data_IF_838431722525
#
_entry.id   IF_838431722525
#
_cell.length_a   1.000
_cell.length_b   1.000
_cell.length_c   1.000
_cell.angle_alpha   90.00
_cell.angle_beta   90.00
_cell.angle_gamma   90.00
#
_symmetry.space_group_name_H-M   'P 1'
#
loop_
_entity.id
_entity.type
_entity.pdbx_description
1 polymer ?
#
# COMPACT_ATOMS: atom_id res chain seq x y z
N UNK A 1 -17.89 -13.12 2.84
CA UNK A 1 -17.37 -12.19 3.77
C UNK A 1 -16.60 -12.88 4.48
N UNK A 2 -16.54 -14.14 4.80
CA UNK A 2 -15.53 -15.05 5.41
C UNK A 2 -13.56 -14.84 5.26
N UNK A 3 -13.68 -15.32 3.47
CA UNK A 3 -12.55 -15.43 2.89
C UNK A 3 -11.78 -14.26 3.10
N UNK A 4 -12.74 -12.93 2.78
CA UNK A 4 -11.75 -11.61 2.59
C UNK A 4 -11.21 -11.44 3.58
N UNK A 5 -11.71 -11.74 5.40
CA UNK A 5 -11.52 -11.51 6.63
C UNK A 5 -10.07 -12.37 6.86
N UNK A 6 -10.48 -13.64 6.59
CA UNK A 6 -9.28 -14.44 6.34
C UNK A 6 -8.24 -14.16 5.92
N UNK A 7 -7.85 -13.88 4.89
CA UNK A 7 -6.84 -13.05 3.77
C UNK A 7 -6.23 -11.74 4.73
N UNK A 8 -6.93 -11.08 5.14
CA UNK A 8 -6.65 -9.52 5.40
C UNK A 8 -5.93 -10.03 6.71
N UNK A 9 -6.56 -10.76 8.01
CA UNK A 9 -5.91 -11.46 8.84
C UNK A 9 -4.30 -12.15 8.80
N UNK A 10 -4.36 -12.93 7.83
CA UNK A 10 -3.27 -13.22 7.25
C UNK A 10 -1.96 -12.49 6.91
N UNK A 11 -2.15 -11.41 6.35
CA UNK A 11 -1.29 -10.52 6.74
C UNK A 11 -1.15 -9.57 7.56
N UNK A 12 -1.71 -9.20 8.76
CA UNK A 12 -1.54 -9.13 10.00
C UNK A 12 -0.53 -10.10 10.59
N UNK A 13 -0.39 -11.06 10.82
CA UNK A 13 0.03 -12.06 11.85
C UNK A 13 1.34 -12.22 11.61
N UNK A 14 1.86 -11.33 10.73
CA UNK A 14 3.68 -11.27 10.56
C UNK A 14 3.94 -11.08 11.58
N UNK A 15 3.56 -10.11 12.23
CA UNK A 15 4.39 -9.54 13.84
C UNK A 15 3.87 -9.73 15.17
N UNK A 16 2.62 -10.69 14.81
CA UNK A 16 2.22 -11.48 15.83
C UNK A 16 1.22 -10.90 16.35
N UNK A 17 0.72 -9.50 15.56
CA UNK A 17 0.10 -8.30 15.96
C UNK A 17 -1.06 -8.37 15.62
N UNK A 18 -2.67 -7.73 16.10
CA UNK A 18 -3.15 -7.57 15.57
C UNK A 18 -3.20 -5.34 15.74
N UNK A 19 -3.52 -4.80 14.94
CA UNK A 19 -3.88 -3.64 14.83
C UNK A 19 -5.19 -3.14 15.12
N UNK A 20 -5.05 -2.46 16.28
CA UNK A 20 -6.73 -1.86 16.54
C UNK A 20 -7.36 -1.01 15.69
N UNK A 21 -8.39 -1.07 15.35
CA UNK A 21 -9.42 -0.91 14.52
C UNK A 21 -9.23 -1.60 12.95
N UNK A 22 -8.22 -2.65 12.79
CA UNK A 22 -8.33 -3.27 11.73
C UNK A 22 -9.48 -4.06 11.13
N UNK A 23 -9.72 -3.43 9.83
CA UNK A 23 -11.12 -4.12 9.06
C UNK A 23 -10.86 -4.84 8.04
N UNK A 24 -11.32 -6.21 7.87
CA UNK A 24 -10.64 -6.76 6.58
C UNK A 24 -11.07 -6.07 5.41
N UNK A 25 -10.40 -6.46 4.52
CA UNK A 25 -10.92 -6.18 2.80
C UNK A 25 -12.52 -6.51 2.25
N UNK A 26 -13.38 -5.62 2.03
CA UNK A 26 -14.86 -6.79 1.15
C UNK A 26 -14.76 -6.69 -0.02
N UNK A 27 -14.76 -7.66 -0.56
CA UNK A 27 -15.34 -7.65 -1.80
C UNK A 27 -16.57 -6.85 -2.48
N UNK A 28 -15.98 -6.09 -3.68
CA UNK A 28 -17.18 -5.09 -3.79
C UNK A 28 -17.26 -3.31 -3.29
N UNK A 29 -16.22 -3.26 -2.34
CA UNK A 29 -15.99 -2.20 -1.79
C UNK A 29 -16.10 -0.67 -2.65
N UNK A 30 -16.06 0.02 -2.35
CA UNK A 30 -15.85 1.57 -3.05
C UNK A 30 -14.44 2.04 -3.49
N UNK A 31 -13.56 1.30 -3.05
CA UNK A 31 -12.16 1.71 -2.96
C UNK A 31 -11.51 1.37 -4.67
N UNK A 32 -10.92 2.67 -5.38
CA UNK A 32 -11.38 2.60 -6.32
C UNK A 32 -9.93 2.02 -6.82
N UNK A 33 -9.27 1.72 -5.67
CA UNK A 33 -7.65 0.48 -5.86
C UNK A 33 -8.42 -0.70 -6.09
N UNK A 34 -9.67 -1.32 -6.03
CA UNK A 34 -10.43 -2.71 -6.61
C UNK A 34 -10.88 -2.29 -8.16
N UNK A 35 -10.99 -0.79 -8.60
CA UNK A 35 -11.73 -1.08 -9.72
C UNK A 35 -10.58 -0.97 -10.67
N UNK A 36 -9.31 -0.16 -10.28
CA UNK A 36 -8.05 -0.36 -11.09
C UNK A 36 -7.19 -1.42 -10.90
N UNK A 37 -7.88 -2.42 -10.14
CA UNK A 37 -7.32 -4.19 -10.25
C UNK A 37 -5.86 -3.68 -9.06
N UNK A 38 -5.46 -2.89 -8.90
CA UNK A 38 -4.67 -2.80 -7.67
C UNK A 38 -5.29 -2.94 -6.55
N UNK A 39 -5.28 -4.21 -5.87
CA UNK A 39 -5.85 -4.90 -4.49
C UNK A 39 -4.95 -4.58 -3.68
N UNK A 40 -5.02 -4.00 -2.18
CA UNK A 40 -3.83 -3.93 -1.27
C UNK A 40 -4.12 -5.73 -0.86
N UNK A 41 -2.89 -5.85 -0.31
CA UNK A 41 -2.80 -6.98 0.94
C UNK A 41 -3.96 -7.69 1.64
N UNK A 42 -4.02 -5.77 2.83
CA UNK A 42 -4.84 -5.66 3.95
C UNK A 42 -5.12 -4.01 4.09
N UNK A 43 -5.99 -3.54 4.50
CA UNK A 43 -5.96 -2.43 4.68
C UNK A 43 -6.63 -2.35 6.47
N UNK A 44 -6.07 -1.43 6.82
CA UNK A 44 -6.28 -0.90 8.20
C UNK A 44 -7.52 0.58 7.98
N UNK A 45 -7.73 0.45 8.69
CA UNK A 45 -8.86 1.81 9.80
C UNK A 45 -8.21 1.81 10.69
N UNK A 46 -8.05 3.05 11.32
CA UNK A 46 -7.51 3.70 12.57
C UNK A 46 -8.73 4.70 13.32
N UNK A 47 -8.92 4.73 14.40
CA UNK A 47 -9.61 5.18 15.09
C UNK A 47 -10.90 7.00 14.79
N UNK A 48 -9.46 7.34 13.49
CA UNK A 48 -9.80 8.62 13.08
C UNK A 48 -10.53 8.27 11.96
N UNK A 49 -10.80 7.48 11.20
CA UNK A 49 -11.06 6.61 10.12
C UNK A 49 -10.42 6.67 9.05
N UNK A 50 -8.78 6.97 9.44
CA UNK A 50 -8.09 6.79 8.20
C UNK A 50 -7.77 5.54 7.53
N UNK A 51 -7.46 5.24 5.90
CA UNK A 51 -7.32 4.15 5.87
C UNK A 51 -5.90 4.10 5.24
N UNK A 52 -5.49 3.06 5.56
CA UNK A 52 -4.27 2.50 5.35
C UNK A 52 -3.84 1.41 4.55
N UNK A 53 -3.48 1.23 3.58
CA UNK A 53 -3.25 0.51 2.44
C UNK A 53 -1.95 -0.22 2.89
N UNK A 54 -1.58 -1.99 2.89
CA UNK A 54 -0.63 -2.42 3.40
C UNK A 54 -0.52 -3.57 1.88
N UNK A 55 0.82 -3.64 1.24
CA UNK A 55 1.62 -4.52 0.29
C UNK A 55 2.67 -5.08 1.23
N UNK A 56 2.63 -6.18 1.12
CA UNK A 56 3.12 -7.32 1.56
C UNK A 56 4.31 -7.36 -0.07
N UNK A 57 5.68 -6.62 0.25
CA UNK A 57 6.71 -7.23 -0.93
C UNK A 57 7.53 -8.25 -0.74
N UNK A 58 7.35 -9.78 -0.65
CA UNK A 58 8.60 -10.38 -0.48
C UNK A 58 9.18 -10.37 -1.59
N UNK A 59 9.03 -10.76 -3.03
CA UNK A 59 9.96 -10.28 -4.10
C UNK A 59 9.08 -9.42 -5.16
N UNK A 60 10.28 -8.73 -5.42
CA UNK A 60 10.30 -7.18 -6.25
C UNK A 60 9.45 -7.85 -7.66
N UNK A 61 8.61 -6.71 -8.11
CA UNK A 61 7.96 -6.95 -9.57
C UNK A 61 8.72 -5.99 -10.00
N UNK A 62 9.04 -6.16 -11.46
CA UNK A 62 9.62 -5.07 -12.91
C UNK A 62 9.25 -3.68 -12.23
N UNK A 63 10.08 -2.74 -13.04
CA UNK A 63 9.97 -1.48 -12.67
C UNK A 63 8.29 -1.26 -13.20
N UNK A 64 8.35 -1.58 -14.59
CA UNK A 64 7.19 -1.18 -15.25
C UNK A 64 5.45 -1.08 -14.15
N UNK A 65 5.99 -2.66 -13.76
CA UNK A 65 4.94 -2.89 -12.90
C UNK A 65 4.89 -1.76 -11.80
N UNK A 66 5.59 -1.67 -10.89
CA UNK A 66 5.72 -0.43 -10.49
C UNK A 66 5.25 1.39 -10.70
N UNK A 67 5.27 0.87 -11.92
CA UNK A 67 4.81 2.36 -12.28
C UNK A 67 3.29 2.20 -12.51
N UNK A 68 2.76 0.86 -12.72
CA UNK A 68 1.29 1.00 -12.81
C UNK A 68 0.62 1.22 -11.51
N UNK A 69 1.03 0.35 -10.56
CA UNK A 69 1.01 0.22 -9.23
C UNK A 69 0.76 1.16 -8.41
N UNK A 70 2.15 2.15 -9.00
CA UNK A 70 2.13 3.59 -8.37
C UNK A 70 1.01 4.65 -8.73
N UNK A 71 0.83 4.29 -9.78
CA UNK A 71 -0.06 5.02 -10.89
C UNK A 71 -1.62 5.49 -10.20
N UNK A 72 -2.09 3.58 -9.63
CA UNK A 72 -3.02 3.34 -8.74
C UNK A 72 -3.45 3.82 -7.90
N UNK A 73 -2.22 3.82 -6.87
CA UNK A 73 -2.34 4.32 -5.58
C UNK A 73 -2.43 5.71 -5.51
N UNK A 74 -1.66 6.03 -5.99
CA UNK A 74 -1.75 8.07 -6.30
C UNK A 74 -3.09 8.50 -6.44
N UNK A 75 -3.61 8.08 -7.68
CA UNK A 75 -4.96 8.21 -7.74
C UNK A 75 -5.93 7.80 -6.83
N UNK A 76 -6.00 6.44 -6.12
CA UNK A 76 -6.50 6.53 -5.23
C UNK A 76 -6.55 7.92 -3.83
N UNK A 77 -5.09 7.88 -3.44
CA UNK A 77 -4.61 8.86 -2.54
C UNK A 77 -5.79 9.95 -3.04
N UNK A 78 -5.54 10.39 -3.77
CA UNK A 78 -5.79 12.05 -5.16
C UNK A 78 -7.85 12.09 -4.40
N UNK A 79 -8.81 10.34 -4.83
CA UNK A 79 -9.53 10.43 -4.26
C UNK A 79 -9.96 10.38 -2.82
N UNK A 80 -9.49 10.13 -1.87
CA UNK A 80 -9.18 9.95 -0.75
C UNK A 80 -9.66 8.46 -0.12
N UNK A 81 -9.31 7.78 -0.94
CA UNK A 81 -9.81 6.38 -0.41
C UNK A 81 -9.00 5.84 0.13
N UNK A 82 -7.94 5.92 0.03
CA UNK A 82 -6.49 5.87 1.26
C UNK A 82 -5.72 6.93 1.67
N UNK A 83 -5.27 6.93 2.52
CA UNK A 83 -4.46 8.42 3.48
C UNK A 83 -3.34 7.70 3.24
N UNK A 84 -3.02 6.93 3.51
CA UNK A 84 -1.49 6.03 3.23
C UNK A 84 -1.20 4.63 2.76
N UNK A 85 -0.14 4.59 2.21
CA UNK A 85 0.50 3.04 1.26
C UNK A 85 1.59 2.92 2.56
N UNK A 86 1.64 1.41 2.86
CA UNK A 86 3.19 1.12 3.57
C UNK A 86 3.27 -0.04 2.87
N UNK A 87 4.30 -0.22 1.96
CA UNK A 87 4.86 -1.62 1.96
C UNK A 87 5.94 -2.20 2.50
N UNK A 88 5.26 -3.48 2.96
CA UNK A 88 6.31 -4.16 4.17
C UNK A 88 7.60 -5.29 3.37
N UNK A 89 9.07 -5.37 3.23
CA UNK A 89 9.01 -6.47 3.00
C UNK A 89 9.92 -7.03 4.07
N UNK A 90 10.60 -8.27 3.65
CA UNK A 90 11.28 -9.07 4.90
C UNK A 90 12.17 -8.12 5.51
N UNK A 91 13.31 -7.74 4.93
CA UNK A 91 14.29 -7.09 5.47
C UNK A 91 14.54 -5.58 5.04
N UNK A 92 15.19 -5.08 5.83
CA UNK A 92 15.46 -3.47 5.73
C UNK A 92 16.27 -3.22 4.74
N UNK A 93 17.15 -4.07 3.82
CA UNK A 93 17.71 -3.59 2.80
C UNK A 93 16.85 -3.87 1.45
N UNK A 94 16.20 -4.86 1.35
CA UNK A 94 14.89 -5.00 0.76
C UNK A 94 13.73 -3.81 0.88
N UNK A 95 13.81 -3.27 1.96
CA UNK A 95 12.69 -2.17 2.11
C UNK A 95 13.03 -0.96 1.71
N UNK A 96 14.36 -0.72 1.57
CA UNK A 96 14.91 0.68 1.48
C UNK A 96 15.25 0.26 0.01
N UNK A 97 15.78 -0.73 -1.05
CA UNK A 97 16.02 -0.90 -2.59
C UNK A 97 14.50 -0.87 -3.11
N UNK A 98 13.44 -1.04 -2.40
CA UNK A 98 11.98 -0.70 -2.91
C UNK A 98 11.65 0.56 -2.88
N UNK A 99 12.21 1.22 -1.80
CA UNK A 99 12.12 2.60 -1.79
C UNK A 99 12.83 3.43 -2.61
N UNK A 100 13.89 2.98 -3.24
CA UNK A 100 14.83 4.04 -4.26
C UNK A 100 13.91 3.50 -5.08
N UNK A 101 13.58 2.45 -5.65
CA UNK A 101 13.06 2.12 -6.79
C UNK A 101 11.80 2.65 -7.07
N UNK A 102 10.75 2.45 -6.46
CA UNK A 102 9.37 3.43 -6.56
C UNK A 102 9.34 4.65 -6.15
N UNK A 103 10.35 4.96 -5.41
CA UNK A 103 10.61 6.82 -5.44
C UNK A 103 11.46 7.44 -6.50
N UNK A 104 11.70 6.87 -7.22
CA UNK A 104 13.15 6.80 -8.30
C UNK A 104 11.90 7.26 -9.47
N UNK A 105 10.65 7.02 -9.57
CA UNK A 105 9.84 6.71 -10.72
C UNK A 105 9.39 8.65 -10.53
N UNK A 106 9.96 8.74 -12.30
CA UNK A 106 9.67 10.28 -11.94
C UNK A 106 8.04 10.39 -12.83
N UNK A 107 7.39 9.92 -13.53
CA UNK A 107 6.27 10.03 -13.79
C UNK A 107 5.42 8.67 -14.05
N UNK A 108 4.02 8.87 -14.39
CA UNK A 108 3.46 7.71 -14.22
C UNK A 108 2.23 8.25 -15.34
N UNK A 109 1.32 6.69 -16.15
CA UNK A 109 0.83 6.90 -16.82
C UNK A 109 -0.76 6.83 -16.19
N UNK A 110 -1.45 8.30 -16.69
CA UNK A 110 -3.09 8.31 -16.01
C UNK A 110 -3.93 8.08 -17.18
N UNK A 111 -4.89 7.58 -16.97
CA UNK A 111 -6.04 7.54 -18.36
C UNK A 111 -5.07 7.74 -19.31
N UNK A 112 -3.68 7.43 -19.83
CA UNK A 112 -3.52 7.51 -21.21
C UNK A 112 -2.06 8.20 -21.46
N UNK A 113 -1.96 9.66 -19.93
CA UNK A 113 -1.46 10.31 -20.46
C UNK A 113 -0.52 10.41 -18.95
N UNK A 114 1.08 11.04 -19.31
CA UNK A 114 2.05 10.67 -18.66
C UNK A 114 1.75 11.98 -17.46
N UNK A 115 1.72 11.41 -16.49
CA UNK A 115 2.17 12.52 -15.74
C UNK A 115 3.20 12.96 -14.58
N UNK A 116 3.80 13.99 -14.27
CA UNK A 116 4.77 13.95 -13.61
C UNK A 116 4.53 13.82 -12.29
N UNK A 117 5.80 12.66 -11.38
CA UNK A 117 5.47 12.81 -10.09
C UNK A 117 5.88 14.15 -9.74
N UNK A 118 5.28 14.58 -8.47
CA UNK A 118 6.04 15.62 -7.24
C UNK A 118 6.59 14.78 -5.98
N UNK A 119 7.83 15.02 -5.84
CA UNK A 119 8.35 14.32 -4.35
C UNK A 119 7.75 14.89 -3.55
N UNK A 120 7.85 15.96 -3.04
CA UNK A 120 7.11 16.32 -1.60
C UNK A 120 5.39 16.51 -1.72
N UNK A 121 4.79 16.40 -2.74
CA UNK A 121 3.53 15.88 -2.43
C UNK A 121 3.09 14.84 -2.23
N UNK A 122 3.90 13.76 -3.68
CA UNK A 122 3.25 12.45 -4.20
C UNK A 122 3.85 11.42 -2.82
N UNK A 123 4.92 11.40 -2.75
CA UNK A 123 5.86 10.74 -1.90
C UNK A 123 5.59 10.77 -0.19
N UNK A 124 4.76 11.77 -0.09
CA UNK A 124 4.03 11.83 1.83
C UNK A 124 3.66 11.09 2.19
N UNK A 125 2.76 10.46 1.39
CA UNK A 125 1.79 9.34 1.85
C UNK A 125 2.40 7.64 1.48
N UNK A 126 3.51 7.36 1.10
CA UNK A 126 4.47 6.36 0.98
C UNK A 126 5.09 6.29 2.25
N UNK A 127 5.25 5.01 2.57
CA UNK A 127 6.02 4.47 3.55
C UNK A 127 6.59 3.08 2.94
N UNK A 128 7.65 2.51 3.18
CA UNK A 128 8.71 1.81 2.97
C UNK A 128 9.29 0.90 4.30
N UNK A 129 8.89 -0.45 4.77
CA UNK A 129 9.23 -1.17 5.92
C UNK A 129 10.12 -2.07 6.18
N UNK A 130 10.20 -2.83 6.78
CA UNK A 130 10.89 -4.30 7.24
C UNK A 130 9.74 -4.60 8.23
N UNK A 131 9.42 -6.02 8.07
CA UNK A 131 8.74 -6.72 8.80
C UNK A 131 8.72 -6.35 10.50
N UNK A 132 9.98 -6.25 10.65
CA UNK A 132 10.57 -6.37 12.12
C UNK A 132 9.69 -4.56 12.68
N UNK A 133 10.55 -3.74 12.04
CA UNK A 133 9.59 -2.16 12.24
C UNK A 133 8.33 -2.51 12.34
N UNK A 134 7.91 -2.85 11.13
CA UNK A 134 6.42 -2.49 11.05
C UNK A 134 5.52 -3.33 12.20
N UNK A 135 6.23 -4.55 12.48
CA UNK A 135 5.37 -5.27 13.77
C UNK A 135 5.71 -5.06 15.08
N UNK A 136 6.34 -3.30 15.24
CA UNK A 136 6.42 -2.55 16.32
C UNK A 136 5.85 -1.59 16.33
N UNK A 137 5.27 -0.95 14.88
CA UNK A 137 4.58 0.04 15.24
C UNK A 137 2.97 0.39 15.42
N UNK A 138 2.77 0.96 16.18
CA UNK A 138 1.57 0.91 17.07
C UNK A 138 0.51 1.99 15.94
N UNK A 139 -0.24 0.99 15.24
CA UNK A 139 -0.99 1.91 14.59
C UNK A 139 -2.81 1.91 15.11
#
# INVERSE_FOLDING_TARGET
AGGTRRRAKKAFRWGGRMAAGWRGWRNGDRLGAVRNGNRPDAIVIDSDGKVTALECERTFKTLKRYEVILSNYLQALKRSEFHRVIWVSPTSEQAWRLRSMVTGIESVLVEGQRVKIDPQRHHAALSFEDYSSFAKRDI
#
